data_IF_105585416704
#
_entry.id   IF_105585416704
#
_cell.length_a   1.000
_cell.length_b   1.000
_cell.length_c   1.000
_cell.angle_alpha   90.00
_cell.angle_beta   90.00
_cell.angle_gamma   90.00
#
_symmetry.space_group_name_H-M   'P 1'
#
loop_
_entity.id
_entity.type
_entity.pdbx_description
1 polymer ?
#
# COMPACT_ATOMS: atom_id res chain seq x y z
N UNK A 1 4.26 -6.13 19.51
CA UNK A 1 3.41 -6.40 18.21
C UNK A 1 3.78 -5.47 16.71
N UNK A 2 4.71 -5.23 16.46
CA UNK A 2 4.98 -4.20 15.02
C UNK A 2 5.12 -5.30 13.77
N UNK A 3 3.93 -4.96 13.25
CA UNK A 3 3.63 -5.44 12.00
C UNK A 3 4.24 -4.82 10.50
N UNK A 4 4.85 -4.72 10.04
CA UNK A 4 5.04 -4.31 8.17
C UNK A 4 3.81 -4.90 7.46
N UNK A 5 2.58 -4.40 7.75
CA UNK A 5 1.77 -5.14 6.79
C UNK A 5 1.47 -4.71 5.27
N UNK A 6 2.53 -4.33 4.53
CA UNK A 6 3.08 -3.99 3.77
C UNK A 6 3.53 -4.80 2.34
N UNK A 7 2.64 -4.97 1.05
CA UNK A 7 3.73 -5.62 0.03
C UNK A 7 5.22 -4.93 -0.64
N UNK A 8 5.62 -5.49 -0.30
CA UNK A 8 7.25 -4.92 -0.36
C UNK A 8 7.56 -5.85 -2.49
N UNK A 9 7.11 -4.66 -3.10
CA UNK A 9 7.12 -5.12 -4.85
C UNK A 9 8.78 -5.15 -5.09
N UNK A 10 9.97 -5.36 -4.00
CA UNK A 10 11.02 -5.60 -4.63
C UNK A 10 11.34 -6.65 -3.73
N UNK A 11 10.64 -7.71 -3.16
CA UNK A 11 10.90 -8.77 -2.23
C UNK A 11 11.13 -9.57 -3.08
N UNK A 12 11.43 -9.69 -4.40
CA UNK A 12 10.41 -10.56 -5.66
C UNK A 12 11.41 -11.97 -5.13
N UNK A 13 13.05 -11.69 -4.86
CA UNK A 13 13.35 -13.50 -4.38
C UNK A 13 13.26 -14.13 -3.65
N UNK A 14 12.57 -13.13 -2.17
CA UNK A 14 12.30 -14.12 -1.35
C UNK A 14 10.57 -14.49 -1.22
N UNK A 15 9.91 -13.83 -1.74
CA UNK A 15 8.18 -14.06 -2.27
C UNK A 15 8.15 -15.34 -3.36
N UNK A 16 9.34 -15.35 -4.19
CA UNK A 16 9.10 -16.57 -5.26
C UNK A 16 10.12 -17.41 -4.77
N UNK A 17 10.71 -17.52 -3.78
CA UNK A 17 11.47 -18.21 -3.36
C UNK A 17 13.16 -18.70 -4.47
N UNK A 18 13.02 -17.66 -5.35
CA UNK A 18 14.34 -17.43 -6.51
C UNK A 18 14.93 -16.16 -5.99
N UNK A 19 16.42 -16.63 -5.64
CA UNK A 19 17.78 -15.53 -5.65
C UNK A 19 18.07 -14.63 -7.10
N UNK A 20 17.24 -15.44 -7.97
CA UNK A 20 17.69 -14.61 -9.41
C UNK A 20 16.28 -13.70 -10.02
N UNK A 21 15.37 -13.50 -8.83
CA UNK A 21 14.63 -12.31 -9.18
C UNK A 21 14.53 -11.02 -7.81
N UNK A 22 15.68 -10.68 -8.97
CA UNK A 22 15.99 -8.94 -8.14
C UNK A 22 15.36 -8.25 -7.92
N UNK A 23 14.58 -8.12 -8.42
CA UNK A 23 13.27 -6.73 -8.07
C UNK A 23 13.56 -6.13 -8.62
N UNK A 24 14.68 -5.54 -9.88
CA UNK A 24 14.82 -4.71 -10.60
C UNK A 24 13.55 -4.22 -11.08
N UNK A 25 13.42 -2.72 -11.54
CA UNK A 25 12.17 -2.29 -12.24
C UNK A 25 13.15 -1.54 -13.69
N UNK A 26 12.74 -1.57 -14.79
CA UNK A 26 13.30 -0.34 -15.87
C UNK A 26 12.42 0.53 -16.13
N UNK A 27 12.55 1.87 -15.99
CA UNK A 27 11.24 2.84 -15.96
C UNK A 27 11.81 3.33 -18.08
N UNK A 28 11.44 3.25 -19.02
CA UNK A 28 11.34 3.68 -19.62
C UNK A 28 11.31 5.19 -20.20
N UNK A 29 12.10 5.79 -21.28
CA UNK A 29 12.17 6.94 -21.38
C UNK A 29 10.39 7.76 -21.63
N UNK A 30 10.28 8.96 -20.82
CA UNK A 30 8.99 9.41 -20.95
C UNK A 30 7.79 8.76 -20.05
N UNK A 31 8.08 7.17 -19.53
CA UNK A 31 7.17 6.84 -18.15
C UNK A 31 7.32 7.10 -17.41
N UNK A 32 6.25 6.94 -16.21
CA UNK A 32 5.90 7.07 -14.83
C UNK A 32 6.05 5.91 -14.46
N UNK A 33 6.62 5.50 -13.06
CA UNK A 33 6.37 4.62 -12.12
C UNK A 33 5.93 4.93 -10.66
N UNK A 34 4.42 4.64 -10.91
CA UNK A 34 3.68 5.29 -9.10
C UNK A 34 3.97 4.78 -8.58
N UNK A 35 4.51 4.89 -7.36
CA UNK A 35 4.24 4.14 -5.85
C UNK A 35 2.84 4.57 -5.50
N UNK A 36 1.41 4.45 -4.82
CA UNK A 36 1.45 4.88 -3.90
C UNK A 36 1.20 4.01 -2.84
N UNK A 37 1.33 4.50 -1.48
CA UNK A 37 1.14 3.73 -0.19
C UNK A 37 0.15 4.84 0.92
N UNK A 38 -0.32 4.30 2.22
CA UNK A 38 -1.05 5.15 2.74
C UNK A 38 -0.54 4.68 4.18
N UNK A 39 0.07 5.55 5.16
CA UNK A 39 -0.07 4.92 6.34
C UNK A 39 -0.70 4.98 6.95
N UNK A 40 -0.84 4.33 7.99
CA UNK A 40 -2.61 4.62 9.37
C UNK A 40 -2.15 4.31 10.21
N UNK A 41 -2.45 5.68 11.45
CA UNK A 41 -2.27 4.98 12.84
C UNK A 41 -3.27 4.70 13.46
N UNK A 42 -2.98 3.90 14.32
CA UNK A 42 -4.72 3.95 15.16
C UNK A 42 -3.92 3.58 16.61
N UNK A 43 -4.90 3.17 17.94
CA UNK A 43 -4.96 3.13 19.00
C UNK A 43 -5.01 1.79 19.03
N UNK A 44 -5.28 0.58 20.00
CA UNK A 44 -5.78 -0.69 20.14
C UNK A 44 -5.20 -1.43 19.20
N UNK A 45 -5.91 -2.50 19.08
CA UNK A 45 -5.92 -3.73 18.22
C UNK A 45 -6.00 -3.08 16.69
N UNK A 46 -5.61 -4.28 16.12
CA UNK A 46 -5.83 -3.76 14.25
C UNK A 46 -7.49 -4.68 14.04
N UNK A 47 -7.99 -5.41 15.30
CA UNK A 47 -9.77 -5.76 14.96
C UNK A 47 -10.22 -4.83 15.57
N UNK A 48 -9.82 -3.64 16.69
CA UNK A 48 -10.84 -2.60 17.08
C UNK A 48 -10.87 -1.28 16.20
N UNK A 49 -9.70 -1.39 15.75
CA UNK A 49 -9.70 -0.16 14.62
C UNK A 49 -10.20 -0.42 13.03
N UNK A 50 -10.27 -1.57 13.03
CA UNK A 50 -10.92 -1.97 11.64
C UNK A 50 -10.35 -1.61 10.59
N UNK A 51 -9.03 -2.12 10.77
CA UNK A 51 -7.84 -2.15 9.88
C UNK A 51 -8.25 -2.58 8.20
N UNK A 52 -8.95 -3.65 8.19
CA UNK A 52 -9.09 -4.75 7.07
C UNK A 52 -10.23 -3.22 6.18
N UNK A 53 -11.46 -2.74 7.37
CA UNK A 53 -12.58 -2.17 6.57
C UNK A 53 -11.24 -0.84 5.34
N UNK A 54 -10.67 -0.25 6.44
CA UNK A 54 -9.91 1.34 6.40
C UNK A 54 -9.23 0.79 4.92
N UNK A 55 -8.63 -0.67 4.45
CA UNK A 55 -8.09 -0.69 3.01
C UNK A 55 -9.43 -0.54 2.01
N UNK A 56 -10.78 -0.43 2.16
CA UNK A 56 -11.72 0.02 1.15
C UNK A 56 -11.46 1.61 1.32
N UNK A 57 -11.26 1.63 2.07
CA UNK A 57 -11.34 3.68 1.94
C UNK A 57 -10.23 4.25 0.94
N UNK A 58 -9.03 3.42 1.05
CA UNK A 58 -7.63 3.81 0.37
C UNK A 58 -8.26 3.26 -1.32
N UNK A 59 -8.90 2.04 -1.34
CA UNK A 59 -8.73 1.64 -3.21
C UNK A 59 -10.15 2.25 -3.52
N UNK A 60 -11.41 2.56 -2.83
CA UNK A 60 -12.48 3.07 -3.35
C UNK A 60 -12.14 4.96 -2.47
N UNK A 61 -11.55 5.62 -2.69
CA UNK A 61 -11.49 7.16 -1.66
C UNK A 61 -13.18 7.26 -2.13
N UNK A 62 -13.42 8.13 -0.99
CA UNK A 62 -15.18 8.68 -1.06
C UNK A 62 -14.92 9.59 -1.93
N UNK A 63 -16.12 9.96 -2.69
CA UNK A 63 -16.25 11.80 -3.92
C UNK A 63 -16.75 11.95 -2.32
N UNK A 64 -16.18 13.47 -2.43
CA UNK A 64 -16.28 14.60 -1.49
C UNK A 64 -16.99 15.54 -2.10
N UNK A 65 -18.01 16.03 -1.85
CA UNK A 65 -18.76 17.46 -2.53
C UNK A 65 -18.54 18.29 -1.47
N UNK A 66 -18.15 19.76 -1.16
CA UNK A 66 -18.32 20.68 -0.11
C UNK A 66 -19.60 21.39 -0.88
N UNK A 67 -20.34 21.85 -0.19
CA UNK A 67 -21.51 22.71 -0.39
C UNK A 67 -21.24 24.15 0.35
N UNK A 68 -21.57 25.04 -0.11
CA UNK A 68 -21.32 26.59 0.52
C UNK A 68 -22.50 26.83 1.30
N UNK A 69 -22.05 27.37 2.06
CA UNK A 69 -22.44 27.71 3.62
C UNK A 69 -23.82 28.86 3.58
#
# INVERSE_FOLDING_TARGET
>A
NYGLMTANPFGLSYFLNDKKADGSLTIAQGTNLDFRYRVLFHAGCCRHAGIADKYHDYVNPPKVTISEA
#
